data_IF_796962273525
#
_entry.id   IF_796962273525
#
_cell.length_a   1.000
_cell.length_b   1.000
_cell.length_c   1.000
_cell.angle_alpha   90.00
_cell.angle_beta   90.00
_cell.angle_gamma   90.00
#
_symmetry.space_group_name_H-M   'P 1'
#
loop_
_entity.id
_entity.type
_entity.pdbx_description
1 polymer ?
#
# COMPACT_ATOMS: atom_id res chain seq x y z
N UNK A 1 72.66 9.88 -3.37
CA UNK A 1 73.64 9.24 -3.94
C UNK A 1 74.77 10.21 -3.06
N UNK A 2 74.66 11.15 -2.27
CA UNK A 2 75.56 11.56 -1.26
C UNK A 2 76.06 11.12 0.00
N UNK A 3 75.21 10.10 0.36
CA UNK A 3 75.38 8.91 1.53
C UNK A 3 75.92 7.87 1.00
N UNK A 4 75.98 7.62 -0.49
CA UNK A 4 76.67 6.62 -0.75
C UNK A 4 78.36 6.96 -0.54
N UNK A 5 78.61 8.13 -1.41
CA UNK A 5 79.79 8.69 -0.82
C UNK A 5 80.56 8.77 0.30
N UNK A 6 79.68 9.19 0.84
CA UNK A 6 79.82 9.82 2.52
C UNK A 6 81.05 8.59 3.10
N UNK A 7 79.50 7.44 2.66
CA UNK A 7 80.03 6.06 3.20
C UNK A 7 81.45 5.37 3.14
N UNK A 8 82.11 5.31 1.66
CA UNK A 8 83.04 5.13 1.03
C UNK A 8 84.30 5.73 1.46
N UNK A 9 84.34 6.92 1.99
CA UNK A 9 84.92 7.71 2.31
C UNK A 9 86.07 7.28 4.10
N UNK A 10 85.20 6.51 4.58
CA UNK A 10 85.20 6.04 5.83
C UNK A 10 86.31 5.30 6.06
N UNK A 11 87.67 5.65 6.20
CA UNK A 11 88.46 4.57 6.50
C UNK A 11 88.78 3.92 7.92
N UNK A 12 88.04 3.66 9.15
CA UNK A 12 87.56 2.61 10.00
C UNK A 12 86.72 1.75 9.88
N UNK A 13 86.22 1.44 8.88
CA UNK A 13 85.34 0.16 8.65
C UNK A 13 85.50 -0.49 7.50
N UNK A 14 85.53 -1.87 7.44
CA UNK A 14 85.34 -3.22 6.81
C UNK A 14 84.72 -2.87 5.38
N UNK A 15 85.54 -3.37 4.36
CA UNK A 15 84.48 -3.44 3.04
C UNK A 15 83.43 -3.86 3.27
N UNK A 16 83.31 -5.13 3.25
CA UNK A 16 82.02 -5.76 4.14
C UNK A 16 80.77 -5.17 4.81
N UNK A 17 81.25 -4.44 5.25
CA UNK A 17 80.09 -3.85 6.37
C UNK A 17 79.96 -2.53 5.35
N UNK A 18 80.78 -1.94 4.81
CA UNK A 18 80.15 -0.73 4.03
C UNK A 18 79.39 -1.47 2.55
N UNK A 19 79.74 -2.56 2.18
CA UNK A 19 79.28 -3.04 1.12
C UNK A 19 77.41 -3.65 1.32
N UNK A 20 77.14 -4.34 2.61
CA UNK A 20 76.55 -4.40 3.36
C UNK A 20 75.28 -3.01 3.27
N UNK A 21 75.66 -2.33 4.57
CA UNK A 21 74.98 -0.80 4.70
C UNK A 21 74.41 -0.73 2.62
N UNK A 22 74.91 -0.30 2.13
CA UNK A 22 74.72 0.15 0.84
C UNK A 22 73.47 -0.61 -0.02
N UNK A 23 74.00 -2.12 0.18
CA UNK A 23 72.34 -3.22 -0.32
C UNK A 23 71.36 -2.59 1.00
N UNK A 24 71.28 -2.70 1.89
CA UNK A 24 69.68 -2.22 2.58
C UNK A 24 69.70 -1.06 2.41
N UNK A 25 70.32 0.29 2.20
CA UNK A 25 69.96 1.44 1.32
C UNK A 25 69.47 1.30 0.50
N UNK A 26 70.30 0.64 -0.31
CA UNK A 26 69.06 0.58 -1.87
C UNK A 26 67.68 -0.21 -1.81
N UNK A 27 67.69 -1.31 -0.84
CA UNK A 27 66.47 -1.78 -0.73
C UNK A 27 65.46 -1.14 0.20
N UNK A 28 65.77 -0.40 1.22
CA UNK A 28 65.32 0.53 1.77
C UNK A 28 64.43 1.98 0.71
N UNK A 29 65.37 2.04 -0.47
CA UNK A 29 64.86 3.16 -1.03
C UNK A 29 64.01 2.73 -2.15
N UNK A 30 63.99 0.79 -2.39
CA UNK A 30 63.14 0.75 -3.45
C UNK A 30 61.56 0.46 -2.71
N UNK A 31 61.58 -0.29 -1.08
CA UNK A 31 60.80 0.15 -0.54
C UNK A 31 59.67 1.21 0.11
N UNK A 32 60.60 2.21 0.11
CA UNK A 32 59.87 3.79 0.04
C UNK A 32 59.03 3.79 -1.26
N UNK A 33 59.75 3.77 -2.61
CA UNK A 33 58.93 3.84 -4.00
C UNK A 33 57.99 3.04 -3.59
N UNK A 34 57.84 1.57 -3.53
CA UNK A 34 56.82 1.23 -3.73
C UNK A 34 55.75 1.24 -2.45
N UNK A 35 55.82 1.78 -1.71
CA UNK A 35 55.07 2.54 -0.53
C UNK A 35 54.60 3.92 -0.92
N UNK A 36 55.21 4.39 -1.91
CA UNK A 36 54.54 5.63 -2.16
C UNK A 36 53.58 5.74 -3.29
N UNK A 37 54.27 4.43 -4.39
CA UNK A 37 52.68 3.74 -5.55
C UNK A 37 52.32 3.31 -4.68
N UNK A 38 51.93 2.38 -3.98
CA UNK A 38 50.66 2.25 -3.28
C UNK A 38 49.93 2.86 -2.48
N UNK A 39 50.29 3.97 -2.08
CA UNK A 39 49.45 5.34 -1.36
C UNK A 39 49.20 6.09 -2.29
N UNK A 40 49.72 6.30 -3.35
CA UNK A 40 49.02 7.07 -4.80
C UNK A 40 48.24 6.09 -5.10
N UNK A 41 48.23 4.78 -5.59
CA UNK A 41 47.02 4.04 -6.31
C UNK A 41 45.88 3.92 -5.19
N UNK A 42 45.68 3.89 -4.06
CA UNK A 42 45.02 3.86 -2.63
C UNK A 42 43.86 5.25 -2.68
N UNK A 43 45.09 6.41 -2.78
CA UNK A 43 44.54 7.33 -3.33
C UNK A 43 43.27 7.68 -4.72
N UNK A 44 43.65 7.55 -5.51
CA UNK A 44 42.86 7.12 -6.65
C UNK A 44 41.91 6.91 -7.09
N UNK A 45 42.58 4.85 -6.35
CA UNK A 45 40.63 4.25 -6.44
C UNK A 45 39.64 4.33 -5.74
N UNK A 46 39.71 5.09 -4.14
CA UNK A 46 39.39 6.09 -3.12
C UNK A 46 38.73 7.18 -3.96
N UNK A 47 39.26 7.89 -4.82
CA UNK A 47 38.24 8.86 -5.32
C UNK A 47 37.61 8.39 -6.24
N UNK A 48 37.60 7.24 -7.45
CA UNK A 48 36.63 6.60 -7.98
C UNK A 48 35.75 5.93 -7.35
N UNK A 49 36.16 5.47 -6.34
CA UNK A 49 35.17 4.74 -5.43
C UNK A 49 34.02 6.21 -5.08
N UNK A 50 34.31 7.12 -4.41
CA UNK A 50 33.42 8.88 -4.02
C UNK A 50 33.00 8.89 -5.34
N UNK A 51 33.61 9.14 -6.06
CA UNK A 51 32.69 9.01 -7.48
C UNK A 51 31.42 8.75 -8.27
N UNK A 52 32.15 7.44 -8.00
CA UNK A 52 30.40 6.04 -8.43
C UNK A 52 29.84 6.13 -7.13
N UNK A 53 30.10 6.05 -6.16
CA UNK A 53 28.76 6.67 -5.10
C UNK A 53 28.27 7.32 -4.88
N UNK A 54 28.56 8.72 -5.43
CA UNK A 54 28.00 9.86 -5.83
C UNK A 54 27.13 9.52 -6.73
N UNK A 55 27.49 9.07 -7.77
CA UNK A 55 26.29 8.83 -9.42
C UNK A 55 24.98 7.95 -8.82
N UNK A 56 25.57 6.38 -8.09
CA UNK A 56 24.72 5.87 -7.36
C UNK A 56 23.65 6.39 -6.67
N UNK A 57 23.85 7.50 -5.59
CA UNK A 57 23.16 8.01 -4.92
C UNK A 57 22.24 8.92 -5.78
N UNK A 58 22.65 9.88 -6.58
CA UNK A 58 22.32 10.55 -7.51
C UNK A 58 20.93 10.05 -8.44
N UNK A 59 21.32 8.66 -8.92
CA UNK A 59 20.83 7.70 -9.39
C UNK A 59 19.06 7.36 -8.42
N UNK A 60 19.55 7.22 -7.39
CA UNK A 60 18.58 6.80 -6.24
C UNK A 60 17.37 7.66 -6.16
N UNK A 61 18.41 8.81 -5.70
CA UNK A 61 17.46 10.47 -5.66
C UNK A 61 16.56 10.17 -7.12
N UNK A 62 16.87 10.41 -7.86
CA UNK A 62 16.08 10.50 -9.13
C UNK A 62 14.94 9.63 -9.39
N UNK A 63 15.33 8.37 -8.73
CA UNK A 63 14.09 7.22 -8.87
C UNK A 63 13.35 7.46 -7.92
N UNK A 64 13.43 7.54 -6.50
CA UNK A 64 12.80 8.26 -5.20
C UNK A 64 11.88 9.36 -6.16
N UNK A 65 12.75 10.49 -6.46
CA UNK A 65 11.71 11.31 -6.80
C UNK A 65 10.42 11.13 -8.01
N UNK A 66 10.46 10.43 -8.81
CA UNK A 66 9.97 10.19 -9.83
C UNK A 66 9.04 9.13 -9.02
N UNK A 67 9.35 8.55 -8.44
CA UNK A 67 8.04 7.62 -7.45
C UNK A 67 7.22 7.97 -7.13
N UNK A 68 7.92 9.26 -5.57
CA UNK A 68 6.92 10.38 -5.08
C UNK A 68 6.27 11.05 -6.21
N UNK A 69 6.72 11.86 -7.04
CA UNK A 69 5.74 12.29 -8.11
C UNK A 69 4.45 11.54 -8.64
N UNK A 70 4.77 10.34 -9.08
CA UNK A 70 3.59 9.22 -9.92
C UNK A 70 2.53 8.93 -8.49
N UNK A 71 2.98 8.40 -7.37
CA UNK A 71 2.46 8.38 -6.10
C UNK A 71 1.69 9.92 -6.03
N UNK A 72 1.75 10.56 -5.50
CA UNK A 72 1.18 12.42 -5.55
C UNK A 72 -0.03 12.04 -6.58
N UNK A 73 0.71 11.98 -8.14
CA UNK A 73 -0.59 12.10 -9.16
C UNK A 73 -1.76 10.90 -8.80
N UNK A 74 -1.74 9.62 -8.59
CA UNK A 74 -2.49 8.81 -8.30
C UNK A 74 -3.07 9.03 -6.88
N UNK A 75 -2.74 9.60 -6.15
CA UNK A 75 -3.77 10.17 -5.11
C UNK A 75 -4.40 11.14 -4.64
N UNK A 76 -3.78 12.23 -5.71
CA UNK A 76 -4.74 13.46 -6.25
C UNK A 76 -6.20 13.00 -7.16
N UNK A 77 -5.87 11.92 -8.11
CA UNK A 77 -6.94 10.85 -8.94
C UNK A 77 -7.85 10.28 -8.27
N UNK A 78 -7.41 9.78 -7.42
CA UNK A 78 -8.05 8.89 -5.91
C UNK A 78 -9.16 9.98 -5.47
N UNK A 79 -8.22 10.99 -4.81
CA UNK A 79 -9.06 12.06 -3.98
C UNK A 79 -10.52 12.82 -4.70
N UNK A 80 -10.25 13.29 -5.99
CA UNK A 80 -10.85 13.64 -6.98
C UNK A 80 -11.91 12.65 -7.41
N UNK A 81 -12.08 11.64 -7.05
CA UNK A 81 -13.23 10.56 -7.66
C UNK A 81 -13.82 10.49 -6.56
N UNK A 82 -13.37 10.69 -4.92
CA UNK A 82 -13.83 10.33 -3.63
C UNK A 82 -14.90 11.63 -3.90
N UNK A 83 -14.38 12.73 -3.76
CA UNK A 83 -15.27 13.80 -3.47
C UNK A 83 -16.50 13.95 -4.94
N UNK A 84 -16.44 13.40 -5.85
CA UNK A 84 -17.35 13.07 -6.97
C UNK A 84 -18.44 11.96 -6.30
N UNK A 85 -18.19 10.88 -5.64
CA UNK A 85 -18.70 9.80 -4.60
C UNK A 85 -19.26 11.03 -3.74
N UNK A 86 -18.92 11.74 -3.02
CA UNK A 86 -19.32 12.44 -1.85
C UNK A 86 -20.44 12.84 -2.18
N UNK A 87 -20.52 13.64 -3.21
CA UNK A 87 -21.61 14.56 -3.80
C UNK A 87 -22.92 13.99 -4.46
N UNK A 88 -22.24 12.74 -4.62
CA UNK A 88 -23.89 11.60 -5.46
C UNK A 88 -24.25 10.55 -4.39
N UNK A 89 -23.58 10.46 -3.06
CA UNK A 89 -23.90 10.22 -1.99
C UNK A 89 -24.76 11.12 -1.37
N UNK A 90 -23.68 11.67 -1.12
CA UNK A 90 -25.03 13.18 -0.27
C UNK A 90 -26.35 13.89 -1.14
N UNK A 91 -26.29 14.08 -2.51
CA UNK A 91 -27.34 13.42 -3.27
C UNK A 91 -28.20 12.64 -2.65
N UNK A 92 -28.05 11.65 -2.99
CA UNK A 92 -28.96 10.24 -3.28
C UNK A 92 -29.56 10.31 -1.33
N UNK A 93 -28.86 10.55 -0.53
CA UNK A 93 -28.64 10.43 1.40
C UNK A 93 -30.36 11.65 0.93
N UNK A 94 -29.78 13.33 0.12
CA UNK A 94 -30.98 14.14 0.09
C UNK A 94 -32.15 13.74 -0.02
N UNK A 95 -32.35 12.85 -1.50
CA UNK A 95 -33.66 12.69 -2.05
C UNK A 95 -34.49 11.31 -1.40
N UNK A 96 -33.73 10.84 -0.60
CA UNK A 96 -34.24 9.61 0.29
C UNK A 96 -34.95 10.32 1.48
N UNK A 97 -34.01 10.98 2.08
CA UNK A 97 -34.44 11.85 3.39
C UNK A 97 -33.84 11.62 4.36
N UNK A 98 -33.47 12.00 5.62
CA UNK A 98 -33.03 11.04 6.63
C UNK A 98 -34.42 10.63 7.16
N UNK A 99 -33.92 9.26 6.56
CA UNK A 99 -34.87 7.96 7.33
C UNK A 99 -34.00 7.31 8.82
N UNK A 100 -34.86 8.29 10.20
CA UNK A 100 -34.41 7.91 11.42
C UNK A 100 -35.17 6.73 11.92
N UNK A 101 -34.62 5.83 11.28
CA UNK A 101 -35.12 4.43 11.21
C UNK A 101 -35.56 4.24 12.88
N UNK A 102 -34.19 4.50 13.87
CA UNK A 102 -34.34 4.27 15.26
C UNK A 102 -35.52 5.30 15.69
N UNK A 103 -35.95 6.22 15.50
CA UNK A 103 -37.11 7.29 16.35
C UNK A 103 -38.36 6.15 15.57
N UNK A 104 -38.92 6.18 14.22
CA UNK A 104 -39.79 5.63 14.09
C UNK A 104 -39.98 4.28 14.21
N UNK A 105 -39.06 3.55 14.91
CA UNK A 105 -39.30 2.45 15.42
C UNK A 105 -39.83 2.07 16.85
N UNK A 106 -38.80 3.20 17.50
CA UNK A 106 -39.39 3.76 18.81
C UNK A 106 -40.81 4.06 18.77
N UNK A 107 -41.66 4.71 18.15
CA UNK A 107 -42.49 5.21 17.88
C UNK A 107 -43.22 4.42 17.71
N UNK A 108 -43.29 3.25 16.79
CA UNK A 108 -43.86 1.76 16.72
C UNK A 108 -44.37 0.87 18.15
N UNK A 109 -42.93 0.43 18.56
CA UNK A 109 -42.88 0.52 20.07
C UNK A 109 -43.68 0.41 20.81
N UNK A 110 -43.35 2.10 21.23
CA UNK A 110 -44.81 2.80 21.66
C UNK A 110 -46.10 2.75 21.61
N UNK A 111 -46.57 2.83 20.57
CA UNK A 111 -47.63 2.78 20.09
C UNK A 111 -48.17 0.96 20.13
N UNK A 112 -47.44 0.30 20.06
CA UNK A 112 -47.89 -1.51 20.21
C UNK A 112 -47.89 -1.20 21.62
N UNK A 113 -46.96 -1.01 22.57
CA UNK A 113 -47.08 -0.96 24.08
C UNK A 113 -48.46 -0.63 25.17
N UNK A 114 -48.49 0.59 24.64
CA UNK A 114 -49.69 1.80 24.89
C UNK A 114 -50.83 0.86 23.96
N UNK A 115 -51.45 0.49 23.17
CA UNK A 115 -52.04 -0.37 22.25
C UNK A 115 -52.81 -1.88 23.56
N UNK A 116 -54.05 -0.94 24.16
CA UNK A 116 -54.95 -1.71 24.97
C UNK A 116 -54.35 -3.65 24.18
N UNK A 117 -54.40 -4.37 25.16
CA UNK A 117 -54.66 -5.67 25.00
C UNK A 117 -56.41 -5.93 24.00
N UNK A 118 -56.26 -6.86 22.96
CA UNK A 118 -58.02 -6.75 22.38
C UNK A 118 -58.26 -7.42 23.08
N UNK A 119 -59.54 -7.10 23.91
CA UNK A 119 -60.73 -7.16 25.02
C UNK A 119 -60.78 -8.44 24.08
N UNK A 120 -60.24 -10.03 25.05
CA UNK A 120 -61.07 -11.08 23.86
C UNK A 120 -63.07 -11.12 23.43
N UNK A 121 -63.12 -10.57 22.47
CA UNK A 121 -64.45 -10.79 21.96
C UNK A 121 -65.02 -12.14 21.85
N UNK A 122 -66.14 -12.68 22.91
CA UNK A 122 -66.17 -14.25 22.83
C UNK A 122 -67.31 -14.25 21.73
N UNK A 123 -66.84 -15.08 21.19
CA UNK A 123 -67.61 -15.67 20.04
C UNK A 123 -68.87 -15.95 19.65
N UNK A 124 -69.46 -15.75 20.77
CA UNK A 124 -71.04 -15.27 20.91
C UNK A 124 -71.49 -13.82 20.81
N UNK A 125 -70.68 -12.82 21.17
CA UNK A 125 -71.04 -11.44 20.77
C UNK A 125 -70.41 -11.39 19.37
N UNK A 126 -69.55 -12.09 18.88
CA UNK A 126 -69.83 -11.53 17.49
C UNK A 126 -70.94 -12.55 16.64
N UNK A 127 -71.01 -13.57 16.71
CA UNK A 127 -72.04 -14.21 16.36
C UNK A 127 -73.60 -13.90 16.34
N UNK A 128 -73.75 -12.34 17.48
CA UNK A 128 -74.88 -12.28 17.40
C UNK A 128 -75.13 -10.33 16.53
N UNK A 129 -74.21 -10.52 15.74
CA UNK A 129 -74.72 -8.73 15.53
C UNK A 129 -75.51 -9.38 13.84
N UNK A 130 -75.99 -8.75 13.76
CA UNK A 130 -76.57 -8.85 12.25
C UNK A 130 -76.40 -8.94 11.18
N UNK A 131 -76.06 -9.11 10.03
CA UNK A 131 -75.75 -9.38 9.21
C UNK A 131 -75.53 -7.91 8.40
N UNK A 132 -74.90 -6.88 8.17
CA UNK A 132 -74.69 -6.07 7.02
C UNK A 132 -75.33 -6.41 5.49
N UNK A 133 -76.56 -5.78 5.04
CA UNK A 133 -76.88 -6.44 3.90
C UNK A 133 -75.72 -5.99 2.82
N UNK A 134 -76.16 -6.68 1.81
CA UNK A 134 -74.35 -6.54 1.58
C UNK A 134 -74.48 -5.44 -0.09
N UNK A 135 -73.65 -4.73 0.09
CA UNK A 135 -73.76 -3.70 -1.08
C UNK A 135 -71.98 -3.89 -1.51
N UNK A 136 -72.50 -3.78 -3.08
CA UNK A 136 -71.75 -4.69 -3.90
C UNK A 136 -70.07 -4.23 -3.94
N UNK A 137 -69.36 -4.70 -4.27
CA UNK A 137 -68.02 -4.94 -3.88
C UNK A 137 -67.71 -4.22 -4.91
N UNK A 138 -66.75 -3.05 -4.92
CA UNK A 138 -65.83 -2.60 -5.59
C UNK A 138 -64.77 -2.93 -6.75
N UNK A 139 -65.13 -3.19 -7.79
CA UNK A 139 -64.53 -3.82 -8.58
C UNK A 139 -62.86 -3.06 -8.59
N UNK A 140 -62.01 -3.04 -7.64
CA UNK A 140 -60.50 -2.81 -7.88
C UNK A 140 -60.07 -3.02 -9.33
N UNK A 141 -59.38 -2.44 -10.16
CA UNK A 141 -58.70 -2.79 -11.00
C UNK A 141 -57.23 -3.41 -10.61
N UNK A 142 -56.70 -4.75 -11.13
CA UNK A 142 -55.40 -5.09 -11.03
C UNK A 142 -54.28 -4.41 -11.28
N UNK A 143 -53.36 -4.68 -10.40
CA UNK A 143 -52.05 -3.47 -10.84
C UNK A 143 -51.42 -3.97 -12.67
N UNK A 144 -51.19 -3.57 -13.15
CA UNK A 144 -50.83 -3.47 -14.67
C UNK A 144 -49.49 -3.57 -14.55
N UNK A 145 -49.26 -4.60 -14.82
CA UNK A 145 -47.90 -5.63 -15.28
C UNK A 145 -47.44 -4.80 -16.66
N UNK A 146 -46.56 -3.60 -16.24
CA UNK A 146 -45.95 -3.05 -17.15
C UNK A 146 -44.09 -4.06 -17.20
N UNK A 147 -44.46 -4.89 -18.40
CA UNK A 147 -43.52 -5.69 -19.06
C UNK A 147 -42.47 -4.29 -19.45
N UNK A 148 -41.87 -4.63 -18.44
CA UNK A 148 -40.68 -3.50 -18.74
C UNK A 148 -39.74 -4.72 -18.83
N UNK A 149 -38.92 -4.51 -21.02
CA UNK A 149 -37.47 -5.44 -20.80
C UNK A 149 -36.62 -5.14 -19.88
N UNK A 150 -36.71 -6.10 -18.60
CA UNK A 150 -35.69 -6.37 -17.89
C UNK A 150 -34.68 -6.74 -18.76
N UNK A 151 -33.06 -6.10 -18.91
CA UNK A 151 -32.01 -6.40 -19.32
C UNK A 151 -31.39 -7.27 -17.87
N UNK A 152 -31.44 -8.56 -18.34
CA UNK A 152 -30.64 -9.32 -17.46
C UNK A 152 -29.07 -9.61 -18.13
N UNK A 153 -28.20 -8.74 -17.80
CA UNK A 153 -26.64 -8.63 -17.76
C UNK A 153 -25.99 -9.82 -16.82
N UNK A 154 -25.39 -10.39 -17.27
CA UNK A 154 -25.12 -11.72 -16.86
C UNK A 154 -23.45 -11.94 -17.12
N UNK A 155 -22.66 -11.33 -16.24
CA UNK A 155 -21.33 -11.45 -15.93
C UNK A 155 -20.30 -12.65 -15.49
N UNK A 156 -20.00 -13.48 -16.59
CA UNK A 156 -19.32 -14.64 -16.22
C UNK A 156 -17.69 -14.10 -16.10
N UNK A 157 -16.89 -14.02 -15.08
CA UNK A 157 -15.62 -13.73 -14.76
C UNK A 157 -15.06 -14.91 -15.13
N UNK A 158 -14.44 -15.42 -16.33
CA UNK A 158 -13.34 -16.19 -16.40
C UNK A 158 -11.82 -16.20 -15.65
N UNK A 159 -12.15 -16.26 -13.98
CA UNK A 159 -10.64 -16.29 -13.24
C UNK A 159 -10.03 -17.44 -14.11
N UNK A 160 -8.98 -17.53 -14.64
CA UNK A 160 -7.68 -18.33 -13.97
C UNK A 160 -7.12 -18.62 -13.18
N UNK A 161 -7.76 -19.71 -12.29
CA UNK A 161 -7.74 -20.32 -11.04
C UNK A 161 -6.45 -20.95 -10.87
N UNK A 162 -4.90 -20.39 -11.38
CA UNK A 162 -3.35 -20.64 -10.90
C UNK A 162 -3.21 -20.90 -9.40
N UNK A 163 -3.84 -19.75 -8.81
CA UNK A 163 -3.45 -19.16 -7.05
C UNK A 163 -4.71 -19.84 -6.11
N UNK A 164 -5.79 -20.47 -6.44
CA UNK A 164 -6.88 -20.77 -5.52
C UNK A 164 -6.13 -22.30 -5.00
N UNK A 165 -5.30 -23.13 -6.01
CA UNK A 165 -5.66 -24.67 -5.21
C UNK A 165 -4.07 -24.31 -4.41
N UNK A 166 -3.37 -23.16 -4.43
CA UNK A 166 -2.16 -23.30 -3.12
C UNK A 166 -2.39 -22.58 -1.96
N UNK A 167 -3.54 -21.91 -2.14
CA UNK A 167 -4.48 -21.56 -0.17
C UNK A 167 -4.79 -23.08 0.29
N UNK A 168 -5.61 -23.42 -0.94
CA UNK A 168 -6.50 -24.63 0.19
C UNK A 168 -5.32 -25.82 0.49
N UNK A 169 -4.13 -25.77 -0.59
CA UNK A 169 -3.14 -26.72 0.06
C UNK A 169 -2.53 -26.80 0.99
N UNK A 170 -2.40 -24.86 1.76
CA UNK A 170 -1.67 -24.63 3.22
C UNK A 170 -2.63 -24.88 4.17
N UNK A 171 -4.29 -25.01 3.77
CA UNK A 171 -5.01 -25.33 4.99
C UNK A 171 -5.31 -26.69 5.34
N UNK A 172 -4.95 -27.47 4.16
CA UNK A 172 -5.48 -28.85 5.19
C UNK A 172 -4.11 -29.46 5.02
N UNK A 173 -2.92 -28.96 5.54
CA UNK A 173 -1.67 -29.04 6.16
C UNK A 173 -1.36 -28.60 7.85
N UNK A 174 -2.83 -28.72 8.50
CA UNK A 174 -2.71 -28.21 9.79
C UNK A 174 -3.84 -29.41 10.85
#
# INVERSE_FOLDING_TARGET
MEAKGELEGLKNISREVKESVIGKLSAIGELALRLEESRSNYVAELEREKARRAREMEAAEKRITKITSENLDRILNVESKIEKMMVEVTSTRTILGHFDVPEKLEAIRKAVETRPAPRPQNYAEAAARPKPLAAAAPKIPGPEVRSGAGHTLIISSRCENHTAEQVVARLRGW
#
